data_IF_872399784170
#
_entry.id   IF_872399784170
#
_cell.length_a   1.000
_cell.length_b   1.000
_cell.length_c   1.000
_cell.angle_alpha   90.00
_cell.angle_beta   90.00
_cell.angle_gamma   90.00
#
_symmetry.space_group_name_H-M   'P 1'
#
loop_
_entity.id
_entity.type
_entity.pdbx_description
1 polymer ?
#
# COMPACT_ATOMS: atom_id res chain seq x y z
N UNK A 1 -2.58 -16.48 -5.51
CA UNK A 1 -2.95 -17.61 -5.36
C UNK A 1 -3.62 -17.70 -6.98
N UNK A 2 -2.91 -18.17 -7.76
CA UNK A 2 -3.24 -18.57 -9.04
C UNK A 2 -4.65 -19.55 -8.98
N UNK A 3 -5.03 -19.93 -9.81
CA UNK A 3 -6.58 -20.23 -10.89
C UNK A 3 -6.58 -22.37 -10.21
N UNK A 4 -5.43 -22.33 -10.68
CA UNK A 4 -4.95 -23.99 -10.31
C UNK A 4 -4.54 -24.12 -8.72
N UNK A 5 -4.56 -23.37 -7.79
CA UNK A 5 -4.40 -23.19 -6.42
C UNK A 5 -5.82 -23.67 -5.84
N UNK A 6 -6.79 -23.17 -6.52
CA UNK A 6 -8.43 -23.50 -6.10
C UNK A 6 -8.90 -24.82 -5.33
N UNK A 7 -9.76 -25.25 -4.13
CA UNK A 7 -10.14 -26.26 -4.56
C UNK A 7 -11.30 -26.63 -5.80
N UNK A 8 -11.76 -27.80 -5.74
CA UNK A 8 -12.89 -28.12 -7.02
C UNK A 8 -14.25 -27.76 -6.26
N UNK A 9 -14.04 -27.39 -5.56
CA UNK A 9 -15.79 -26.56 -4.80
C UNK A 9 -15.68 -25.06 -5.13
N UNK A 10 -14.13 -24.08 -5.46
CA UNK A 10 -13.95 -23.04 -5.16
C UNK A 10 -14.36 -22.84 -6.43
N UNK A 11 -14.20 -23.24 -7.38
CA UNK A 11 -13.41 -23.32 -8.88
C UNK A 11 -15.11 -23.60 -9.82
N UNK A 12 -15.91 -24.51 -8.97
CA UNK A 12 -17.41 -24.21 -9.04
C UNK A 12 -18.65 -22.78 -8.66
N UNK A 13 -18.16 -22.35 -7.35
CA UNK A 13 -18.19 -21.49 -7.04
C UNK A 13 -18.28 -20.03 -7.96
N UNK A 14 -17.19 -19.92 -8.18
CA UNK A 14 -16.63 -19.06 -9.68
C UNK A 14 -17.35 -19.07 -10.95
N UNK A 15 -17.42 -20.63 -11.50
CA UNK A 15 -18.24 -20.52 -12.34
C UNK A 15 -20.08 -20.55 -12.21
N UNK A 16 -20.29 -20.65 -11.11
CA UNK A 16 -21.84 -20.46 -10.53
C UNK A 16 -22.29 -18.94 -10.60
N UNK A 17 -21.14 -18.22 -9.94
CA UNK A 17 -21.11 -16.46 -10.15
C UNK A 17 -21.08 -16.07 -11.50
N UNK A 18 -19.91 -16.58 -12.60
CA UNK A 18 -20.21 -16.16 -14.16
C UNK A 18 -21.02 -16.36 -14.48
N UNK A 19 -22.24 -17.56 -14.74
CA UNK A 19 -23.22 -17.66 -15.24
C UNK A 19 -24.16 -16.69 -14.07
N UNK A 20 -24.34 -16.37 -13.30
CA UNK A 20 -25.01 -15.49 -12.23
C UNK A 20 -25.22 -14.25 -12.86
N UNK A 21 -24.02 -13.83 -13.19
CA UNK A 21 -23.63 -12.38 -13.50
C UNK A 21 -24.11 -12.41 -14.83
N UNK A 22 -23.63 -13.32 -15.81
CA UNK A 22 -24.31 -13.65 -17.34
C UNK A 22 -26.06 -13.56 -17.23
N UNK A 23 -26.43 -14.33 -16.39
CA UNK A 23 -27.99 -14.12 -16.58
C UNK A 23 -28.28 -12.52 -16.38
N UNK A 24 -28.07 -12.14 -15.29
CA UNK A 24 -28.38 -10.81 -14.70
C UNK A 24 -27.88 -9.86 -15.42
N UNK A 25 -26.88 -9.40 -16.51
CA UNK A 25 -26.66 -8.44 -17.22
C UNK A 25 -27.65 -9.07 -18.85
N UNK A 26 -27.66 -10.14 -18.94
CA UNK A 26 -28.92 -10.58 -19.99
C UNK A 26 -30.35 -9.93 -19.59
N UNK A 27 -30.65 -9.87 -18.10
CA UNK A 27 -32.04 -9.54 -18.32
C UNK A 27 -32.07 -8.01 -17.36
N UNK A 28 -30.63 -7.71 -17.74
CA UNK A 28 -30.53 -5.96 -17.35
C UNK A 28 -31.15 -5.51 -15.25
N UNK A 29 -30.87 -7.02 -14.59
CA UNK A 29 -31.03 -7.26 -13.48
C UNK A 29 -29.97 -6.83 -12.41
N UNK A 30 -28.17 -6.20 -13.10
CA UNK A 30 -27.35 -6.23 -12.13
C UNK A 30 -27.46 -5.54 -11.63
N UNK A 31 -27.60 -4.16 -11.61
CA UNK A 31 -28.42 -3.12 -10.89
C UNK A 31 -29.30 -3.24 -9.26
N UNK A 32 -30.26 -4.02 -9.53
CA UNK A 32 -31.72 -4.20 -8.90
C UNK A 32 -30.81 -5.22 -7.67
N UNK A 33 -30.85 -4.54 -6.42
CA UNK A 33 -30.98 -5.07 -5.01
C UNK A 33 -32.14 -5.85 -4.25
N UNK A 34 -32.20 -7.02 -3.75
CA UNK A 34 -32.82 -7.59 -3.91
C UNK A 34 -33.99 -6.66 -2.82
N UNK A 35 -35.23 -6.15 -1.99
CA UNK A 35 -35.57 -5.30 -1.00
C UNK A 35 -35.26 -5.77 0.07
N UNK A 36 -35.66 -7.79 0.11
CA UNK A 36 -35.50 -8.62 1.17
C UNK A 36 -34.26 -9.12 1.79
N UNK A 37 -33.11 -8.39 0.83
CA UNK A 37 -31.69 -8.62 1.22
C UNK A 37 -31.47 -8.19 2.72
N UNK A 38 -31.09 -9.33 3.78
CA UNK A 38 -31.17 -8.70 5.57
C UNK A 38 -29.68 -7.49 5.41
N UNK A 39 -29.13 -7.47 4.59
CA UNK A 39 -27.96 -6.43 4.50
C UNK A 39 -28.46 -4.89 4.38
N UNK A 40 -29.32 -4.74 3.95
CA UNK A 40 -30.11 -3.41 3.85
C UNK A 40 -30.27 -3.14 5.26
N UNK A 41 -30.26 -3.02 6.14
CA UNK A 41 -30.25 -2.49 7.47
C UNK A 41 -28.70 -2.23 7.82
N UNK A 42 -27.66 -2.55 7.32
CA UNK A 42 -26.14 -2.18 7.68
C UNK A 42 -25.78 -0.39 6.74
N UNK A 43 -26.02 -0.86 5.69
CA UNK A 43 -26.00 0.62 4.63
C UNK A 43 -26.74 2.05 4.72
N UNK A 44 -26.67 2.85 5.88
CA UNK A 44 -28.00 4.04 5.85
C UNK A 44 -26.33 4.92 5.80
N UNK A 45 -25.00 4.93 5.81
CA UNK A 45 -24.37 5.93 5.85
C UNK A 45 -23.65 6.59 4.73
N UNK A 46 -24.38 7.15 3.64
CA UNK A 46 -24.21 8.12 2.49
C UNK A 46 -25.32 8.49 2.13
N UNK A 47 -25.50 9.92 1.90
CA UNK A 47 -26.45 10.33 1.09
C UNK A 47 -25.43 12.03 0.78
N UNK A 48 -24.72 11.75 -0.20
CA UNK A 48 -24.37 13.38 -0.85
C UNK A 48 -25.69 14.08 -1.29
N UNK A 49 -25.83 15.34 -0.94
CA UNK A 49 -27.09 16.11 -1.48
C UNK A 49 -26.40 16.47 -3.06
N UNK A 50 -26.49 15.91 -3.72
CA UNK A 50 -26.28 16.21 -5.40
C UNK A 50 -28.54 15.86 -5.73
N UNK A 51 -28.08 16.69 -6.78
CA UNK A 51 -29.67 17.50 -7.36
C UNK A 51 -30.47 15.96 -7.12
N UNK A 52 -31.75 16.05 -6.63
CA UNK A 52 -32.29 14.50 -6.54
C UNK A 52 -32.78 14.89 -8.34
N UNK A 53 -32.22 13.95 -8.64
CA UNK A 53 -32.97 13.28 -10.16
C UNK A 53 -33.32 12.03 -9.51
N UNK A 54 -35.19 12.32 -10.31
CA UNK A 54 -36.09 11.43 -9.93
C UNK A 54 -35.75 10.24 -11.06
N UNK A 55 -35.53 9.31 -10.46
CA UNK A 55 -36.06 7.66 -11.29
C UNK A 55 -36.78 7.74 -11.91
N UNK A 56 -37.25 8.29 -12.70
CA UNK A 56 -38.67 7.87 -13.82
C UNK A 56 -38.51 7.10 -14.30
N UNK A 57 -39.57 5.84 -13.72
CA UNK A 57 -39.40 4.52 -14.35
C UNK A 57 -40.14 4.58 -15.95
N UNK A 58 -39.12 4.93 -16.75
CA UNK A 58 -39.50 4.83 -17.84
C UNK A 58 -38.58 3.71 -18.67
N UNK A 59 -39.00 2.76 -19.78
CA UNK A 59 -38.59 1.56 -20.14
C UNK A 59 -37.24 2.10 -20.78
N UNK A 60 -36.11 1.40 -20.34
CA UNK A 60 -34.56 1.85 -20.61
C UNK A 60 -34.82 0.71 -22.06
N UNK A 61 -34.56 1.56 -23.17
CA UNK A 61 -33.96 1.00 -24.31
C UNK A 61 -33.41 -0.01 -24.56
N UNK A 62 -33.49 -1.48 -24.33
CA UNK A 62 -32.11 -2.15 -23.57
C UNK A 62 -31.50 -3.19 -24.87
N UNK A 63 -30.65 -2.69 -24.82
CA UNK A 63 -29.75 -3.52 -25.84
C UNK A 63 -27.96 -3.05 -25.94
N UNK A 64 -27.90 -1.58 -26.06
CA UNK A 64 -26.43 -1.23 -26.27
C UNK A 64 -25.48 -0.67 -25.33
N UNK A 65 -26.32 -0.72 -23.91
CA UNK A 65 -25.55 0.06 -22.56
C UNK A 65 -25.02 -1.21 -21.87
N UNK A 66 -25.54 -2.67 -21.94
CA UNK A 66 -24.97 -4.19 -21.03
C UNK A 66 -23.76 -4.22 -21.35
N UNK A 67 -23.32 -3.87 -22.71
CA UNK A 67 -21.98 -4.50 -23.11
C UNK A 67 -21.10 -3.25 -22.46
N UNK A 68 -20.70 -2.10 -21.64
CA UNK A 68 -20.35 -1.56 -21.36
C UNK A 68 -20.12 -1.68 -19.59
N UNK A 69 -20.63 -2.25 -18.84
CA UNK A 69 -20.37 -2.94 -17.34
C UNK A 69 -18.92 -3.05 -16.65
N UNK A 70 -18.23 -2.47 -16.21
CA UNK A 70 -16.90 -3.09 -16.19
C UNK A 70 -16.47 -2.83 -15.15
N UNK A 71 -15.73 -3.08 -14.27
CA UNK A 71 -15.02 -2.58 -12.72
C UNK A 71 -13.08 -2.52 -12.90
N UNK A 72 -12.78 -1.31 -12.51
CA UNK A 72 -11.50 -1.46 -12.78
C UNK A 72 -10.94 -1.77 -14.18
N UNK A 73 -11.55 -1.26 -15.27
CA UNK A 73 -11.47 -1.20 -16.87
C UNK A 73 -11.85 -2.96 -17.36
N UNK A 74 -11.96 -3.68 -16.61
CA UNK A 74 -12.65 -5.24 -16.87
C UNK A 74 -13.92 -5.26 -17.11
N UNK A 75 -13.85 -6.03 -18.33
CA UNK A 75 -15.31 -5.87 -18.50
C UNK A 75 -15.94 -7.38 -17.87
N UNK A 76 -17.34 -7.36 -17.05
CA UNK A 76 -17.82 -7.69 -16.00
C UNK A 76 -18.65 -9.06 -17.13
N UNK A 77 -18.71 -9.00 -18.23
CA UNK A 77 -19.38 -9.66 -19.26
C UNK A 77 -18.84 -11.71 -19.80
N UNK A 78 -19.48 -12.71 -18.77
CA UNK A 78 -18.77 -13.49 -18.94
C UNK A 78 -18.55 -14.38 -20.33
N UNK A 79 -19.58 -13.91 -21.03
CA UNK A 79 -18.91 -14.86 -22.75
C UNK A 79 -17.64 -13.87 -22.84
N UNK A 80 -17.35 -13.50 -22.42
CA UNK A 80 -15.82 -12.88 -23.08
C UNK A 80 -14.99 -13.09 -21.60
N UNK A 81 -14.93 -14.40 -20.82
CA UNK A 81 -14.12 -14.60 -19.89
C UNK A 81 -12.64 -14.30 -20.72
N UNK A 82 -11.69 -13.84 -19.28
CA UNK A 82 -10.31 -13.95 -19.64
C UNK A 82 -10.07 -14.00 -18.27
N UNK A 83 -8.33 -14.28 -17.90
CA UNK A 83 -7.55 -14.03 -16.98
C UNK A 83 -8.32 -12.93 -15.62
N UNK A 84 -8.52 -11.94 -16.00
CA UNK A 84 -8.49 -10.31 -15.83
C UNK A 84 -10.22 -10.54 -14.85
N UNK A 85 -10.92 -10.90 -15.70
CA UNK A 85 -12.38 -11.22 -14.92
C UNK A 85 -12.32 -12.19 -14.06
N UNK A 86 -11.68 -13.09 -13.94
CA UNK A 86 -11.10 -14.02 -13.12
C UNK A 86 -10.51 -13.41 -11.80
N UNK A 87 -9.53 -12.41 -11.98
CA UNK A 87 -8.99 -12.10 -10.83
C UNK A 87 -9.67 -10.97 -10.32
N UNK A 88 -10.58 -10.62 -10.70
CA UNK A 88 -11.42 -9.45 -10.25
C UNK A 88 -12.84 -10.27 -9.49
N UNK A 89 -13.63 -11.32 -9.93
CA UNK A 89 -14.35 -12.08 -9.34
C UNK A 89 -13.95 -12.74 -8.12
N UNK A 90 -12.34 -13.45 -8.08
CA UNK A 90 -11.70 -14.06 -6.93
C UNK A 90 -11.59 -13.35 -6.05
N UNK A 91 -11.57 -11.84 -5.75
CA UNK A 91 -11.19 -11.15 -5.49
C UNK A 91 -12.34 -10.88 -4.59
N UNK A 92 -13.66 -10.41 -4.94
CA UNK A 92 -14.99 -10.38 -4.15
C UNK A 92 -15.32 -12.21 -3.75
N UNK A 93 -15.13 -12.91 -4.14
CA UNK A 93 -15.52 -14.61 -3.72
C UNK A 93 -14.26 -14.46 -2.02
N UNK A 94 -13.71 -14.48 -2.34
CA UNK A 94 -12.56 -14.48 -1.34
C UNK A 94 -13.25 -13.32 -0.11
N UNK A 95 -13.49 -12.40 -0.42
CA UNK A 95 -13.55 -11.62 0.64
C UNK A 95 -15.26 -11.86 1.29
N UNK A 96 -15.90 -12.61 0.51
CA UNK A 96 -17.17 -13.39 1.17
C UNK A 96 -16.87 -15.14 1.33
N UNK A 97 -15.67 -15.44 1.74
CA UNK A 97 -15.46 -16.75 2.02
C UNK A 97 -16.56 -17.96 0.78
N UNK A 98 -16.18 -17.56 -0.36
CA UNK A 98 -16.56 -18.03 -1.46
C UNK A 98 -18.41 -18.16 -1.05
N UNK A 99 -19.01 -17.30 -0.53
CA UNK A 99 -20.70 -17.58 -0.42
C UNK A 99 -21.13 -16.88 -1.46
N UNK A 100 -21.53 -17.25 -2.25
CA UNK A 100 -22.12 -17.25 -3.97
C UNK A 100 -23.34 -15.69 -3.75
N UNK A 101 -24.31 -16.14 -2.96
CA UNK A 101 -24.96 -14.76 -3.04
C UNK A 101 -24.57 -13.62 -2.27
N UNK A 102 -23.97 -13.73 -1.04
CA UNK A 102 -23.12 -12.51 -0.74
C UNK A 102 -21.94 -11.83 -1.10
N UNK A 103 -21.81 -13.20 -2.46
CA UNK A 103 -20.49 -12.19 -3.16
C UNK A 103 -21.25 -11.39 -4.49
N UNK A 104 -22.49 -12.01 -5.06
CA UNK A 104 -22.91 -10.99 -5.98
C UNK A 104 -23.60 -10.24 -5.35
N UNK A 105 -24.38 -9.82 -4.21
CA UNK A 105 -24.61 -8.89 -3.48
C UNK A 105 -24.02 -7.91 -3.46
N UNK A 106 -22.33 -8.37 -2.80
CA UNK A 106 -21.11 -7.30 -2.63
C UNK A 106 -21.17 -6.30 -4.16
N UNK A 107 -20.95 -7.73 -5.35
CA UNK A 107 -20.54 -6.83 -6.78
C UNK A 107 -21.75 -5.94 -7.04
N UNK A 108 -23.04 -5.94 -7.08
CA UNK A 108 -24.23 -5.35 -7.19
C UNK A 108 -23.93 -4.00 -6.28
N UNK A 109 -23.82 -4.31 -5.00
CA UNK A 109 -23.75 -2.75 -4.39
C UNK A 109 -22.33 -1.68 -4.61
N UNK A 110 -20.72 -2.71 -4.90
CA UNK A 110 -20.01 -2.06 -5.38
C UNK A 110 -20.73 -1.20 -6.89
N UNK A 111 -21.23 -1.80 -7.76
CA UNK A 111 -21.53 -1.07 -8.79
C UNK A 111 -22.26 -0.02 -8.75
N UNK A 112 -23.42 0.28 -7.42
CA UNK A 112 -24.18 1.11 -7.46
C UNK A 112 -23.52 2.00 -7.10
N UNK A 113 -22.61 1.87 -5.89
CA UNK A 113 -21.80 2.94 -5.03
C UNK A 113 -20.68 3.58 -6.15
N UNK A 114 -20.50 2.99 -7.26
CA UNK A 114 -19.30 3.54 -7.97
C UNK A 114 -20.32 4.55 -8.70
N UNK A 115 -21.40 4.54 -9.14
CA UNK A 115 -21.99 5.31 -10.07
C UNK A 115 -22.31 6.35 -9.31
N UNK A 116 -23.05 6.08 -7.84
CA UNK A 116 -23.33 6.87 -6.96
C UNK A 116 -22.36 7.98 -6.48
N UNK A 117 -21.54 7.46 -6.29
CA UNK A 117 -20.07 8.33 -5.76
C UNK A 117 -19.33 9.07 -6.79
N UNK A 118 -19.61 8.55 -8.01
CA UNK A 118 -19.09 9.35 -9.42
C UNK A 118 -17.59 8.29 -9.58
N UNK A 119 -17.35 7.04 -9.12
CA UNK A 119 -15.98 6.59 -9.03
C UNK A 119 -15.29 6.85 -10.37
N UNK A 120 -16.15 6.57 -11.52
CA UNK A 120 -15.58 6.33 -13.09
C UNK A 120 -14.70 7.43 -13.53
N UNK A 121 -15.30 8.59 -13.24
CA UNK A 121 -15.02 10.25 -13.70
C UNK A 121 -14.06 10.82 -12.74
N UNK A 122 -13.85 10.17 -11.65
CA UNK A 122 -12.94 10.69 -10.51
C UNK A 122 -11.35 10.75 -10.25
N UNK A 123 -10.88 10.60 -11.38
CA UNK A 123 -9.66 10.31 -11.89
C UNK A 123 -9.57 12.22 -12.69
N UNK A 124 -10.76 12.44 -13.38
CA UNK A 124 -10.54 13.44 -13.92
C UNK A 124 -10.67 14.87 -13.20
N UNK A 125 -11.06 15.03 -11.61
CA UNK A 125 -10.96 16.08 -10.89
C UNK A 125 -9.83 16.55 -10.01
N UNK A 126 -9.95 17.48 -10.38
CA UNK A 126 -8.79 18.27 -9.27
C UNK A 126 -8.85 18.19 -7.95
N UNK A 127 -8.41 17.32 -7.29
CA UNK A 127 -8.93 16.73 -5.87
C UNK A 127 -6.99 17.04 -5.06
N UNK A 128 -6.54 17.04 -5.95
CA UNK A 128 -4.82 17.05 -5.43
C UNK A 128 -4.77 18.70 -4.39
N UNK A 129 -3.79 18.65 -3.26
CA UNK A 129 -4.13 19.79 -2.93
C UNK A 129 -2.59 19.08 -1.66
N UNK A 130 -1.65 20.31 -1.38
CA UNK A 130 -0.25 20.08 -0.51
C UNK A 130 -1.26 19.43 1.01
N UNK A 131 -1.88 19.83 1.02
CA UNK A 131 -2.61 19.24 2.69
C UNK A 131 -2.73 17.59 2.50
N UNK A 132 -2.84 17.06 1.15
CA UNK A 132 -3.43 15.61 1.53
C UNK A 132 -2.30 14.87 0.67
N UNK A 133 -1.56 15.16 0.04
CA UNK A 133 -0.19 14.63 -0.79
C UNK A 133 0.68 14.31 0.41
N UNK A 134 0.84 15.27 1.22
CA UNK A 134 1.70 15.00 2.78
C UNK A 134 1.00 13.78 3.13
N UNK A 135 -0.17 12.92 2.78
CA UNK A 135 -0.57 11.95 3.49
C UNK A 135 -1.05 10.64 3.05
N UNK A 136 -0.75 10.47 1.86
CA UNK A 136 -0.20 9.23 1.10
C UNK A 136 0.40 9.19 -0.19
N UNK A 137 1.44 8.33 -0.68
CA UNK A 137 1.96 7.85 -1.42
C UNK A 137 2.07 7.11 -1.99
N UNK A 138 2.63 6.52 -3.02
CA UNK A 138 3.09 4.75 -3.22
C UNK A 138 4.76 5.51 -3.87
N UNK A 139 5.55 4.52 -3.19
CA UNK A 139 6.55 4.57 -3.28
C UNK A 139 7.71 2.83 -3.13
N UNK A 140 7.68 2.51 -4.17
CA UNK A 140 8.59 0.94 -4.26
C UNK A 140 7.82 -0.11 -3.75
N UNK A 141 8.53 -1.16 -4.10
CA UNK A 141 7.72 -2.18 -4.24
C UNK A 141 8.27 -3.81 -2.75
N UNK A 142 7.23 -4.21 -2.68
CA UNK A 142 7.85 -5.27 -1.11
C UNK A 142 8.29 -6.71 -2.27
N UNK A 143 9.36 -7.28 -1.19
CA UNK A 143 9.71 -8.93 -2.11
C UNK A 143 9.19 -9.66 -3.05
N UNK A 144 7.75 -9.49 -2.91
CA UNK A 144 6.59 -9.87 -3.83
C UNK A 144 6.22 -9.55 -5.48
N UNK A 145 7.06 -8.42 -5.25
CA UNK A 145 6.81 -7.57 -6.26
C UNK A 145 5.39 -6.87 -6.10
N UNK A 146 4.51 -6.66 -5.02
CA UNK A 146 3.49 -5.68 -5.08
C UNK A 146 3.67 -4.41 -4.78
N UNK A 147 3.14 -2.94 -5.21
CA UNK A 147 2.97 -1.77 -5.03
C UNK A 147 2.75 -0.97 -3.15
N UNK A 148 3.82 -0.21 -2.77
CA UNK A 148 3.78 0.01 -1.64
C UNK A 148 3.01 1.33 -1.38
N UNK A 149 2.25 1.77 -0.41
CA UNK A 149 1.49 2.68 -0.44
C UNK A 149 1.50 3.20 1.28
N UNK A 150 2.15 4.04 1.38
CA UNK A 150 2.71 5.01 2.59
C UNK A 150 1.14 6.06 2.72
N UNK A 151 1.21 5.56 4.01
CA UNK A 151 -0.14 6.40 4.71
C UNK A 151 0.66 7.01 6.13
N UNK A 152 0.52 8.74 5.86
CA UNK A 152 1.58 9.08 6.70
C UNK A 152 0.95 10.58 7.53
N UNK A 153 -0.55 9.82 8.36
CA UNK A 153 -1.54 11.36 8.67
C UNK A 153 -0.37 11.82 9.43
N UNK A 154 0.56 12.26 10.67
CA UNK A 154 1.42 12.61 11.58
C UNK A 154 1.78 14.31 10.65
N UNK A 155 2.10 14.57 9.50
CA UNK A 155 2.21 15.53 9.32
C UNK A 155 1.31 16.48 9.36
N UNK A 156 -0.05 16.17 8.98
CA UNK A 156 -1.79 17.20 9.38
C UNK A 156 -1.36 17.89 10.53
N UNK A 157 -0.26 17.39 11.50
CA UNK A 157 -0.15 18.37 12.70
C UNK A 157 0.11 19.70 12.90
N UNK A 158 0.98 19.82 11.77
CA UNK A 158 2.07 20.43 11.60
C UNK A 158 1.27 22.26 11.24
N UNK A 159 1.54 23.36 11.15
CA UNK A 159 1.09 24.40 10.13
C UNK A 159 -0.48 24.35 10.40
N UNK A 160 -1.19 24.10 10.98
CA UNK A 160 -2.72 24.20 10.86
C UNK A 160 -3.61 23.44 9.75
N UNK A 161 -2.70 22.42 9.11
CA UNK A 161 -3.09 21.42 8.11
C UNK A 161 -4.43 20.93 8.60
N UNK A 162 -4.59 20.54 10.18
CA UNK A 162 -5.36 19.60 10.42
C UNK A 162 -6.75 20.36 10.34
N UNK A 163 -7.21 21.54 10.60
CA UNK A 163 -8.16 22.32 10.37
C UNK A 163 -8.58 23.23 9.04
N UNK A 164 -7.35 23.01 7.86
CA UNK A 164 -7.69 23.10 6.56
C UNK A 164 -7.98 21.58 5.84
N UNK A 165 -8.06 20.43 6.40
CA UNK A 165 -8.55 18.90 6.03
C UNK A 165 -9.25 18.52 6.47
N UNK A 166 -9.75 18.66 7.54
CA UNK A 166 -10.92 18.57 8.79
C UNK A 166 -11.86 19.66 9.27
N UNK A 167 -11.60 20.52 9.37
CA UNK A 167 -12.01 21.25 10.37
C UNK A 167 -13.80 21.67 10.20
N UNK A 168 -14.01 21.19 8.40
CA UNK A 168 -15.22 20.93 8.42
C UNK A 168 -15.88 19.68 7.85
N UNK A 169 -17.59 19.38 7.55
CA UNK A 169 -17.66 18.34 7.30
C UNK A 169 -17.50 18.25 5.30
N UNK A 170 -17.54 19.54 4.83
CA UNK A 170 -17.13 19.00 3.50
C UNK A 170 -15.75 19.21 2.59
N UNK A 171 -14.49 19.81 3.99
CA UNK A 171 -13.13 19.33 3.88
C UNK A 171 -13.64 18.00 4.41
N UNK A 172 -13.48 17.27 4.98
CA UNK A 172 -13.68 15.86 5.43
C UNK A 172 -14.15 15.18 4.30
N UNK A 173 -15.30 14.98 3.76
CA UNK A 173 -16.05 14.74 2.59
C UNK A 173 -15.37 14.96 1.27
N UNK A 174 -14.42 16.08 1.16
CA UNK A 174 -13.40 15.86 -0.15
C UNK A 174 -12.08 15.02 0.37
N UNK A 175 -11.74 15.27 1.32
CA UNK A 175 -10.84 14.20 2.03
C UNK A 175 -10.64 12.67 1.30
N UNK A 176 -12.77 12.25 1.70
CA UNK A 176 -12.71 11.19 1.53
C UNK A 176 -12.64 10.65 0.01
N UNK A 177 -12.84 11.74 -0.74
CA UNK A 177 -13.08 11.76 -2.40
C UNK A 177 -11.62 11.77 -2.96
N UNK A 178 -10.80 12.46 -2.53
CA UNK A 178 -9.73 12.49 -2.58
C UNK A 178 -8.75 11.00 -2.38
N UNK A 179 -9.26 10.28 -1.39
CA UNK A 179 -8.39 9.07 -1.12
C UNK A 179 -9.39 8.04 -1.93
N UNK A 180 -10.57 8.19 -1.98
CA UNK A 180 -10.70 7.07 -2.93
C UNK A 180 -10.08 7.93 -4.70
N UNK A 181 -10.29 8.63 -5.11
CA UNK A 181 -8.96 8.93 -6.03
C UNK A 181 -8.07 8.59 -6.23
N UNK A 182 -7.40 8.71 -5.40
CA UNK A 182 -5.57 8.50 -4.72
C UNK A 182 -5.75 6.40 -5.06
N UNK A 183 -6.84 5.91 -4.70
CA UNK A 183 -6.68 4.70 -4.39
C UNK A 183 -7.27 4.39 -6.00
N UNK A 184 -8.06 4.73 -7.03
CA UNK A 184 -8.08 4.32 -8.43
C UNK A 184 -7.20 4.81 -9.23
N UNK A 185 -6.20 5.98 -8.94
CA UNK A 185 -5.13 5.99 -9.60
C UNK A 185 -4.10 4.68 -9.50
N UNK A 186 -3.59 4.82 -8.00
CA UNK A 186 -3.30 3.19 -7.55
C UNK A 186 -3.54 1.68 -8.27
N UNK A 187 -4.94 1.98 -8.69
CA UNK A 187 -5.33 0.81 -9.18
C UNK A 187 -4.87 0.63 -10.72
N UNK A 188 -5.31 1.86 -11.38
CA UNK A 188 -5.06 2.05 -13.12
C UNK A 188 -3.42 1.82 -13.49
N UNK A 189 -2.63 2.91 -12.69
CA UNK A 189 -1.45 2.85 -12.68
C UNK A 189 -0.09 1.48 -12.21
N UNK A 190 -0.63 1.08 -11.31
CA UNK A 190 0.25 0.22 -10.13
C UNK A 190 -0.02 -1.47 -10.65
N UNK A 191 -1.29 -1.47 -10.68
CA UNK A 191 -1.95 -3.01 -10.84
C UNK A 191 -2.23 -3.74 -11.82
N UNK A 192 -2.29 -4.64 -12.34
CA UNK A 192 -2.91 -5.64 -13.31
C UNK A 192 -3.32 -6.82 -13.20
N UNK A 193 -4.50 -7.13 -13.54
CA UNK A 193 -5.29 -8.27 -13.14
C UNK A 193 -4.92 -9.36 -14.16
N UNK A 194 -4.19 -9.30 -15.32
CA UNK A 194 -3.12 -10.62 -15.54
C UNK A 194 -2.65 -11.64 -14.41
N UNK A 195 -2.70 -12.38 -15.33
CA UNK A 195 -1.98 -13.56 -14.28
C UNK A 195 -0.46 -13.29 -14.35
N UNK A 196 -0.07 -13.95 -12.95
CA UNK A 196 1.45 -13.34 -12.38
C UNK A 196 1.99 -11.76 -12.81
N UNK A 197 1.19 -10.97 -12.41
CA UNK A 197 1.43 -9.71 -12.39
C UNK A 197 0.73 -9.18 -10.42
N UNK A 198 1.04 -8.26 -9.84
CA UNK A 198 0.50 -7.34 -8.85
C UNK A 198 -0.92 -7.17 -8.93
N UNK A 199 -1.78 -7.83 -8.41
CA UNK A 199 -2.70 -7.27 -8.57
C UNK A 199 -3.48 -6.73 -6.79
N UNK A 200 -2.66 -6.50 -5.77
CA UNK A 200 -2.87 -5.57 -4.93
C UNK A 200 -1.30 -5.21 -4.27
N UNK A 201 -1.81 -4.23 -3.52
CA UNK A 201 -0.54 -3.63 -3.04
C UNK A 201 -0.50 -3.55 -1.31
N UNK A 202 0.55 -3.30 -0.74
CA UNK A 202 0.61 -3.19 0.47
C UNK A 202 0.75 -1.93 1.24
N UNK A 203 -0.47 -1.96 2.52
CA UNK A 203 0.16 -0.39 3.09
C UNK A 203 0.25 -0.46 4.14
N UNK A 204 1.56 0.15 4.06
CA UNK A 204 2.82 1.10 5.30
C UNK A 204 1.82 2.59 5.67
N UNK A 205 1.90 1.66 7.18
CA UNK A 205 0.40 3.08 7.64
C UNK A 205 1.04 3.36 9.02
N UNK A 206 1.60 4.53 9.18
CA UNK A 206 2.39 5.38 10.00
C UNK A 206 1.85 6.04 11.17
N UNK A 207 1.39 5.71 11.93
CA UNK A 207 0.86 5.78 13.15
C UNK A 207 0.93 6.76 14.23
N UNK A 208 2.55 7.38 14.07
CA UNK A 208 3.44 8.27 14.85
C UNK A 208 2.42 9.58 14.71
N UNK A 209 2.33 9.78 16.17
CA UNK A 209 1.65 11.47 16.70
C UNK A 209 -0.32 11.15 16.50
N UNK A 210 -0.66 10.40 15.91
CA UNK A 210 -2.06 10.34 15.48
C UNK A 210 -3.17 9.84 16.30
N UNK A 211 -3.08 9.84 17.62
CA UNK A 211 -3.50 9.26 18.77
C UNK A 211 -3.69 10.44 19.67
N UNK A 212 -2.97 11.68 19.34
CA UNK A 212 -3.43 12.71 20.48
C UNK A 212 -5.33 12.94 21.11
N UNK A 213 -5.49 13.37 21.87
CA UNK A 213 -6.80 13.84 21.76
C UNK A 213 -7.41 14.81 21.15
N UNK A 214 -6.80 16.00 20.46
CA UNK A 214 -7.06 16.69 19.52
C UNK A 214 -7.37 16.69 17.86
N UNK A 215 -7.45 15.07 17.82
CA UNK A 215 -7.95 14.82 16.37
C UNK A 215 -8.83 13.82 15.94
N UNK A 216 -9.90 13.96 16.73
CA UNK A 216 -11.39 13.48 16.68
C UNK A 216 -12.00 13.18 15.53
N UNK A 217 -12.08 14.30 14.05
CA UNK A 217 -12.08 14.46 13.04
C UNK A 217 -11.27 14.05 12.18
N UNK A 218 -10.02 13.66 12.71
CA UNK A 218 -9.56 12.79 11.43
C UNK A 218 -9.63 11.28 11.76
N UNK A 219 -10.04 10.99 12.99
CA UNK A 219 -10.32 9.22 13.20
C UNK A 219 -11.62 9.18 12.70
N UNK A 220 -12.64 9.49 12.94
CA UNK A 220 -14.10 9.53 12.41
C UNK A 220 -14.10 9.68 10.44
N UNK A 221 -12.95 10.57 10.55
CA UNK A 221 -13.12 10.51 8.70
C UNK A 221 -12.26 9.04 8.61
N UNK A 222 -11.15 8.38 9.10
CA UNK A 222 -10.79 7.02 8.81
C UNK A 222 -11.51 6.56 9.23
N UNK A 223 -12.64 5.92 9.87
CA UNK A 223 -13.22 5.35 10.40
C UNK A 223 -13.92 4.96 8.77
N UNK A 224 -14.57 5.97 8.32
CA UNK A 224 -15.05 6.26 7.06
C UNK A 224 -14.82 5.74 5.84
N UNK A 225 -13.45 6.32 6.07
CA UNK A 225 -12.23 5.86 4.92
C UNK A 225 -12.15 3.93 5.02
N UNK A 226 -12.17 3.33 5.96
CA UNK A 226 -12.26 2.39 6.10
C UNK A 226 -13.22 1.41 5.65
N UNK A 227 -14.16 1.78 5.81
CA UNK A 227 -15.82 1.45 5.59
C UNK A 227 -15.87 1.56 4.41
N UNK A 228 -15.69 2.74 3.78
CA UNK A 228 -15.80 2.50 1.86
C UNK A 228 -14.85 1.65 1.34
N UNK A 229 -13.58 1.23 1.91
CA UNK A 229 -12.61 0.50 1.17
C UNK A 229 -12.90 -1.33 1.58
N UNK A 230 -13.52 -1.56 2.56
CA UNK A 230 -13.53 -2.40 2.72
C UNK A 230 -15.18 -2.94 2.07
N UNK A 231 -16.50 -2.32 1.80
CA UNK A 231 -17.42 -2.31 1.12
C UNK A 231 -17.51 -2.67 -0.27
N UNK A 232 -16.56 -1.74 -1.06
CA UNK A 232 -16.30 -1.51 -2.29
C UNK A 232 -14.85 -1.32 -2.87
N UNK A 233 -13.99 -2.26 -2.09
CA UNK A 233 -12.42 -2.45 -2.79
C UNK A 233 -12.08 -3.81 -2.20
N UNK A 234 -12.52 -5.12 -2.28
CA UNK A 234 -12.12 -6.34 -2.00
C UNK A 234 -10.87 -7.05 -1.75
N UNK A 235 -10.34 -7.42 -0.93
CA UNK A 235 -9.22 -8.11 -1.53
C UNK A 235 -7.86 -7.42 -2.61
N UNK A 236 -7.97 -5.66 -2.15
CA UNK A 236 -6.96 -4.97 -3.33
C UNK A 236 -5.66 -4.60 -1.83
N UNK A 237 -5.92 -5.21 -0.95
CA UNK A 237 -4.68 -5.21 0.33
C UNK A 237 -4.54 -6.11 0.35
N UNK A 238 -2.97 -6.36 -0.13
CA UNK A 238 -2.17 -8.01 -0.06
C UNK A 238 -1.81 -8.04 1.94
N UNK A 239 -1.25 -6.48 2.17
CA UNK A 239 -0.51 -6.77 3.45
C UNK A 239 -0.84 -5.12 4.40
N UNK A 240 -1.02 -5.07 5.28
CA UNK A 240 -1.16 -3.67 6.01
C UNK A 240 -0.10 -3.63 6.99
N UNK A 241 0.70 -2.97 7.25
CA UNK A 241 2.22 -2.80 8.45
C UNK A 241 2.13 -1.22 8.80
N UNK A 242 1.01 -1.48 10.02
CA UNK A 242 1.06 -0.35 10.74
C UNK A 242 2.54 -0.23 11.79
N UNK A 243 2.65 1.11 11.41
CA UNK A 243 4.43 1.28 12.03
C UNK A 243 3.91 2.43 13.38
N UNK A 244 4.57 2.42 14.35
CA UNK A 244 4.70 3.42 15.19
C UNK A 244 3.49 3.29 16.31
N UNK A 245 3.43 1.81 16.78
CA UNK A 245 1.97 1.51 17.49
C UNK A 245 2.50 1.62 19.24
N UNK A 246 2.15 2.50 19.75
CA UNK A 246 2.38 2.12 21.50
C UNK A 246 1.68 1.84 21.81
N UNK A 247 2.26 0.95 22.87
CA UNK A 247 1.66 0.16 24.33
C UNK A 247 0.38 0.44 24.52
N UNK A 248 0.26 2.05 24.83
CA UNK A 248 -1.48 2.58 24.51
C UNK A 248 -2.49 2.20 24.00
N UNK A 249 -1.86 2.07 22.46
CA UNK A 249 -2.69 1.66 21.26
C UNK A 249 -2.56 0.40 21.20
N UNK A 250 -3.03 -0.84 22.75
CA UNK A 250 -3.26 -2.01 22.17
C UNK A 250 -5.15 -2.15 22.06
N UNK A 251 -5.81 -0.72 21.62
CA UNK A 251 -7.18 -0.65 21.19
C UNK A 251 -6.71 -0.73 19.42
N UNK A 252 -6.01 -0.76 18.67
CA UNK A 252 -6.17 -0.88 17.30
C UNK A 252 -6.93 -2.43 16.85
N UNK A 253 -6.79 -2.93 18.09
CA UNK A 253 -7.70 -4.41 17.70
C UNK A 253 -9.28 -3.67 18.25
N UNK A 254 -9.78 -3.47 18.04
CA UNK A 254 -10.90 -2.44 18.53
C UNK A 254 -11.18 -1.49 17.31
N UNK A 255 -10.24 -0.72 16.68
CA UNK A 255 -10.70 0.28 15.76
C UNK A 255 -10.80 -0.65 14.50
N UNK A 256 -10.05 -1.49 14.42
CA UNK A 256 -10.34 -2.64 13.27
C UNK A 256 -10.74 -4.10 13.71
N UNK A 257 -11.50 -3.99 15.12
CA UNK A 257 -12.36 -5.23 15.13
C UNK A 257 -13.26 -5.93 14.46
N UNK A 258 -14.02 -5.21 13.41
CA UNK A 258 -14.98 -5.18 12.91
C UNK A 258 -14.30 -5.59 11.36
N UNK A 259 -12.96 -5.55 11.57
CA UNK A 259 -12.21 -6.14 10.26
C UNK A 259 -11.83 -7.24 10.41
N UNK A 260 -11.56 -7.49 11.25
CA UNK A 260 -10.62 -8.57 12.09
C UNK A 260 -11.33 -10.14 11.78
N UNK A 261 -11.84 -10.56 10.81
CA UNK A 261 -12.21 -12.17 10.62
C UNK A 261 -11.10 -12.78 10.41
N UNK A 262 -10.94 -13.57 10.93
CA UNK A 262 -10.01 -15.16 10.60
C UNK A 262 -8.75 -14.77 9.80
N UNK A 263 -9.10 -14.64 8.74
CA UNK A 263 -8.42 -14.23 7.09
C UNK A 263 -7.62 -12.79 7.58
N UNK A 264 -8.24 -11.97 7.91
CA UNK A 264 -7.57 -10.84 7.31
C UNK A 264 -6.34 -10.60 8.71
N UNK A 265 -6.68 -10.98 9.90
CA UNK A 265 -5.54 -11.18 10.63
C UNK A 265 -4.40 -11.50 10.68
N UNK A 266 -4.06 -12.42 9.50
CA UNK A 266 -2.67 -12.57 8.90
C UNK A 266 -2.57 -11.50 8.18
N UNK A 267 -2.85 -10.54 7.70
CA UNK A 267 -2.76 -9.64 6.32
C UNK A 267 -2.25 -8.43 7.63
N UNK A 268 -2.61 -8.27 8.74
CA UNK A 268 -1.72 -7.37 9.69
C UNK A 268 -0.68 -7.36 9.96
N UNK A 269 0.25 -6.22 9.95
CA UNK A 269 1.34 -6.43 10.91
C UNK A 269 1.79 -5.49 11.48
N UNK A 270 2.36 -5.94 12.62
CA UNK A 270 2.31 -4.09 13.69
C UNK A 270 3.91 -4.14 14.73
N UNK A 271 4.16 -2.74 14.20
CA UNK A 271 5.22 -2.23 14.62
C UNK A 271 5.35 -1.55 15.64
N UNK A 272 6.07 -1.79 16.97
CA UNK A 272 6.59 -0.68 17.37
C UNK A 272 7.62 0.63 17.15
N UNK A 273 7.70 1.78 17.72
CA UNK A 273 8.62 2.47 17.28
C UNK A 273 10.47 2.17 17.62
N UNK A 274 10.37 0.89 18.11
CA UNK A 274 11.79 0.39 18.21
C UNK A 274 12.12 -0.39 17.06
N UNK A 275 11.02 -1.05 16.68
CA UNK A 275 11.24 -2.33 15.76
C UNK A 275 10.73 -1.54 13.97
N UNK A 276 10.23 -1.04 13.98
CA UNK A 276 9.70 -0.24 12.45
C UNK A 276 10.69 -0.50 11.21
N UNK A 277 11.78 -0.50 11.28
CA UNK A 277 12.53 -0.50 10.67
C UNK A 277 13.39 -2.49 10.68
N UNK A 278 13.52 -2.66 11.64
CA UNK A 278 13.08 -4.29 11.49
C UNK A 278 12.29 -5.16 11.04
N UNK A 279 10.99 -4.08 11.21
CA UNK A 279 9.50 -4.96 10.92
C UNK A 279 9.51 -4.68 8.93
N UNK A 280 9.84 -3.33 8.90
CA UNK A 280 9.67 -3.07 7.35
C UNK A 280 10.73 -4.03 6.30
N UNK A 281 11.97 -4.24 6.72
CA UNK A 281 13.06 -4.92 6.37
C UNK A 281 12.60 -6.38 5.69
N UNK A 282 11.39 -6.98 6.57
CA UNK A 282 11.13 -8.24 6.55
C UNK A 282 10.11 -8.89 5.41
N UNK A 283 9.45 -7.35 4.64
CA UNK A 283 8.70 -7.33 3.50
C UNK A 283 8.94 -6.76 2.63
N UNK A 284 9.81 -5.30 2.64
CA UNK A 284 10.24 -4.82 1.52
C UNK A 284 11.76 -4.63 1.74
N UNK A 285 12.32 -4.36 0.30
CA UNK A 285 14.09 -4.34 0.18
C UNK A 285 14.01 -3.27 0.54
N UNK A 286 15.60 -3.21 1.25
CA UNK A 286 16.42 -1.87 2.13
C UNK A 286 16.17 -0.97 0.63
N UNK A 287 16.16 -1.11 -0.32
CA UNK A 287 16.60 -0.37 -1.36
C UNK A 287 15.12 0.53 -1.94
N UNK A 288 14.02 -0.12 -1.50
CA UNK A 288 12.78 0.30 -1.72
C UNK A 288 11.68 0.79 -0.69
N UNK A 289 12.56 1.39 0.81
CA UNK A 289 12.45 1.44 2.12
C UNK A 289 12.91 3.18 1.74
N UNK A 290 12.20 4.12 2.02
CA UNK A 290 12.17 5.47 2.79
C UNK A 290 13.27 5.65 3.53
N UNK A 291 14.15 6.69 3.33
CA UNK A 291 15.13 6.70 4.58
C UNK A 291 14.71 6.92 5.81
N UNK A 292 13.26 7.76 5.97
CA UNK A 292 12.90 7.87 7.11
C UNK A 292 12.23 6.63 7.65
N UNK A 293 12.04 5.49 7.31
CA UNK A 293 11.94 4.12 8.10
C UNK A 293 12.98 3.22 8.22
N UNK A 294 14.44 3.61 7.84
CA UNK A 294 15.88 2.90 8.22
C UNK A 294 15.96 2.02 6.58
N UNK A 295 15.57 2.54 5.67
CA UNK A 295 15.90 2.07 4.30
C UNK A 295 17.17 3.01 3.87
N UNK A 296 17.19 2.73 2.41
CA UNK A 296 18.42 3.39 1.60
C UNK A 296 17.68 4.28 0.40
N UNK A 297 16.23 4.10 0.29
CA UNK A 297 15.36 4.74 -0.54
C UNK A 297 15.47 6.37 -0.23
N UNK A 298 16.35 6.96 -1.38
CA UNK A 298 16.21 8.65 -1.30
C UNK A 298 15.35 9.38 -2.58
N UNK A 299 15.01 10.42 -2.56
CA UNK A 299 14.43 11.06 -3.28
C UNK A 299 15.72 11.97 -4.14
N UNK A 300 15.44 11.67 -5.78
CA UNK A 300 16.66 12.29 -6.50
C UNK A 300 18.08 12.01 -6.22
N UNK A 301 18.61 10.71 -5.97
CA UNK A 301 19.81 10.20 -5.52
C UNK A 301 20.50 9.77 -6.82
N UNK A 302 21.85 10.94 -7.39
CA UNK A 302 22.28 10.93 -8.22
C UNK A 302 23.68 10.08 -7.99
N UNK A 303 23.64 10.22 -6.57
CA UNK A 303 24.96 9.22 -5.78
C UNK A 303 25.13 7.68 -5.63
N UNK A 304 23.78 7.30 -5.78
CA UNK A 304 23.73 5.89 -5.98
C UNK A 304 22.80 5.05 -6.79
N UNK A 305 23.66 4.95 -8.00
CA UNK A 305 23.32 4.42 -9.03
C UNK A 305 22.75 3.35 -8.97
N UNK A 306 22.65 2.62 -10.08
CA UNK A 306 21.67 0.73 -9.88
C UNK A 306 22.73 -0.07 -10.40
N UNK A 307 23.10 0.97 -11.13
CA UNK A 307 24.86 0.47 -11.49
C UNK A 307 25.98 0.13 -10.30
N UNK A 308 26.18 0.79 -9.65
CA UNK A 308 26.71 0.75 -8.87
C UNK A 308 27.09 -0.73 -7.79
N UNK A 309 26.16 -1.24 -7.73
CA UNK A 309 26.17 -2.58 -6.94
C UNK A 309 24.97 -2.82 -6.33
N UNK A 310 24.89 -4.33 -5.46
CA UNK A 310 23.61 -4.54 -4.94
C UNK A 310 24.25 -3.96 -3.21
N UNK A 311 22.60 -3.98 -2.89
CA UNK A 311 22.55 -3.91 -1.15
C UNK A 311 23.20 -5.18 -0.69
N UNK A 312 24.56 -5.46 0.23
CA UNK A 312 25.02 -6.55 1.07
C UNK A 312 24.16 -6.15 2.63
N UNK A 313 23.66 -7.52 3.02
CA UNK A 313 23.19 -7.57 4.68
C UNK A 313 24.53 -8.58 5.05
N UNK A 314 24.58 -8.17 6.31
CA UNK A 314 25.87 -8.98 6.63
C UNK A 314 25.16 -8.96 8.76
N UNK A 315 25.44 -10.50 9.00
CA UNK A 315 24.73 -10.53 10.66
C UNK A 315 25.53 -10.61 11.41
N UNK A 316 26.43 -9.79 12.36
CA UNK A 316 26.81 -9.39 13.14
C UNK A 316 26.49 -10.45 14.86
N UNK A 317 27.13 -11.53 14.71
CA UNK A 317 26.84 -11.72 16.31
C UNK A 317 27.64 -10.75 17.36
N UNK A 318 27.06 -11.28 18.42
CA UNK A 318 27.61 -10.23 20.00
C UNK A 318 29.07 -10.74 20.13
N UNK A 319 29.80 -9.38 20.34
CA UNK A 319 30.99 -9.66 20.99
C UNK A 319 31.79 -9.93 19.88
N UNK A 320 31.69 -10.53 18.41
CA UNK A 320 32.08 -10.89 17.17
C UNK A 320 32.71 -9.73 16.54
N UNK A 321 33.76 -9.34 15.88
CA UNK A 321 34.06 -8.50 15.16
C UNK A 321 34.00 -9.14 13.26
N UNK A 322 33.23 -8.15 12.77
CA UNK A 322 32.98 -8.37 11.15
C UNK A 322 33.45 -7.74 10.37
N UNK A 323 34.31 -7.72 9.21
CA UNK A 323 34.99 -6.94 8.16
C UNK A 323 33.49 -7.06 6.77
N UNK A 324 33.64 -5.53 6.56
CA UNK A 324 33.16 -5.05 5.48
C UNK A 324 33.70 -4.71 4.35
N UNK A 325 34.13 -5.64 3.08
CA UNK A 325 35.15 -4.95 2.34
C UNK A 325 34.43 -4.27 0.98
N UNK A 326 34.89 -3.18 0.59
CA UNK A 326 34.38 -2.35 -0.02
C UNK A 326 35.95 -2.39 -1.08
N UNK A 327 35.83 -2.91 -2.20
CA UNK A 327 37.29 -3.16 -2.81
C UNK A 327 37.43 -2.01 -3.99
N UNK A 328 38.30 -1.01 -4.10
CA UNK A 328 38.72 -0.01 -5.20
C UNK A 328 39.21 -0.80 -5.81
N UNK A 329 39.36 -0.62 -7.22
CA UNK A 329 39.94 -1.25 -8.50
C UNK A 329 40.43 0.61 -8.82
N UNK A 330 40.20 1.50 -8.73
CA UNK A 330 40.96 2.97 -9.49
C UNK A 330 41.41 3.67 -8.52
N UNK A 331 42.36 4.37 -9.27
CA UNK A 331 42.94 5.21 -8.01
C UNK A 331 42.52 6.75 -8.53
N UNK A 332 42.15 7.93 -7.50
CA UNK A 332 41.30 9.15 -7.72
C UNK A 332 39.89 9.12 -7.78
N UNK A 333 39.44 7.83 -7.53
CA UNK A 333 37.77 7.75 -7.46
C UNK A 333 37.52 8.29 -5.72
N UNK A 334 35.80 8.44 -5.82
CA UNK A 334 35.35 8.64 -5.08
C UNK A 334 34.59 7.50 -4.17
N UNK A 335 34.46 7.09 -3.16
CA UNK A 335 33.63 5.85 -3.20
C UNK A 335 33.14 6.64 -2.04
N UNK A 336 31.75 6.05 -2.12
CA UNK A 336 30.38 6.54 -0.95
C UNK A 336 29.57 5.28 -1.31
N UNK A 337 29.67 5.04 0.44
CA UNK A 337 28.95 4.03 1.08
C UNK A 337 28.00 4.43 2.43
N UNK A 338 27.01 3.59 2.47
CA UNK A 338 25.79 3.97 3.72
C UNK A 338 25.83 2.47 4.54
N UNK A 339 25.74 3.03 5.71
CA UNK A 339 25.62 1.59 6.42
C UNK A 339 24.23 1.91 7.26
N UNK A 340 23.35 0.95 7.01
CA UNK A 340 22.48 1.07 8.58
C UNK A 340 22.35 -0.22 8.96
N UNK A 341 22.77 0.19 10.39
CA UNK A 341 22.78 -1.15 11.73
C UNK A 341 21.39 -1.22 12.19
N UNK A 342 21.07 -2.56 12.05
CA UNK A 342 19.29 -2.91 12.55
C UNK A 342 19.88 -3.91 14.10
N UNK A 343 18.90 -3.58 14.97
CA UNK A 343 18.95 -4.23 15.91
C UNK A 343 19.78 -3.72 17.85
N UNK A 344 20.97 -3.92 17.75
CA UNK A 344 21.57 -3.88 18.68
C UNK A 344 22.91 -2.50 18.20
N UNK A 345 23.43 -2.03 19.33
CA UNK A 345 24.67 -1.27 19.16
C UNK A 345 25.34 -1.71 18.31
N UNK A 346 26.19 -1.24 17.54
CA UNK A 346 27.71 -1.97 16.96
C UNK A 346 28.72 -0.71 16.92
N UNK A 347 29.91 -0.98 17.40
CA UNK A 347 31.07 -0.35 17.27
C UNK A 347 31.71 -0.57 16.30
N UNK A 348 31.71 0.08 14.94
CA UNK A 348 32.40 0.11 13.99
C UNK A 348 33.75 1.20 13.44
N UNK A 349 34.89 0.78 12.87
CA UNK A 349 35.79 1.14 12.50
C UNK A 349 36.08 1.29 10.94
N UNK A 350 36.87 2.18 10.18
CA UNK A 350 36.64 2.36 8.67
C UNK A 350 38.33 2.41 8.97
N UNK A 351 38.80 1.38 7.92
CA UNK A 351 40.24 1.23 7.87
C UNK A 351 40.29 1.12 6.29
N UNK A 352 41.24 1.79 5.68
CA UNK A 352 42.22 2.23 4.11
C UNK A 352 42.79 1.09 4.40
N UNK A 353 43.15 -0.25 3.54
CA UNK A 353 43.88 -1.32 3.06
C UNK A 353 44.91 -1.08 1.91
N UNK A 354 45.90 -0.19 1.87
CA UNK A 354 46.46 -0.34 0.14
C UNK A 354 46.90 -1.98 0.02
N UNK A 355 46.98 -2.27 -1.23
CA UNK A 355 47.31 -3.54 -1.42
C UNK A 355 48.82 -3.52 -2.37
N UNK A 356 49.63 -2.32 -2.01
CA UNK A 356 51.09 -2.55 -2.14
C UNK A 356 51.75 -2.91 -1.01
N UNK A 357 53.01 -3.46 -1.22
CA UNK A 357 53.92 -4.07 -0.30
C UNK A 357 54.49 -3.05 0.22
N UNK A 358 54.42 -3.17 2.03
CA UNK A 358 54.51 -2.04 2.69
C UNK A 358 54.33 -0.99 2.83
N UNK A 359 52.73 -0.78 2.47
CA UNK A 359 51.76 -0.20 2.62
C UNK A 359 51.43 -0.17 4.87
N UNK A 360 50.87 0.87 4.90
CA UNK A 360 50.42 0.71 6.04
C UNK A 360 48.86 0.90 6.26
N UNK A 361 48.53 0.51 7.35
CA UNK A 361 46.63 0.89 7.56
C UNK A 361 46.42 2.12 7.85
N UNK A 362 45.74 2.91 7.07
CA UNK A 362 44.91 4.47 7.30
C UNK A 362 44.08 3.74 8.23
N UNK A 363 43.76 4.69 9.72
CA UNK A 363 42.88 4.11 10.61
C UNK A 363 42.04 5.56 10.33
N UNK A 364 40.88 5.53 9.81
CA UNK A 364 39.88 6.95 9.85
C UNK A 364 39.25 7.30 10.74
N UNK A 365 38.32 6.57 11.47
CA UNK A 365 38.03 6.84 12.33
C UNK A 365 36.88 5.85 13.42
N UNK A 366 36.53 5.99 14.74
CA UNK A 366 36.11 5.20 15.63
C UNK A 366 34.72 5.87 15.45
N UNK A 367 33.91 4.94 15.29
CA UNK A 367 32.22 5.60 15.39
C UNK A 367 31.79 4.84 16.52
N UNK A 368 30.42 5.13 17.35
CA UNK A 368 29.21 4.26 18.11
C UNK A 368 28.11 4.60 17.18
N UNK A 369 27.55 3.49 16.64
CA UNK A 369 26.18 3.75 16.07
C UNK A 369 25.26 3.20 16.85
N UNK A 370 25.03 3.75 17.29
CA UNK A 370 23.57 3.37 18.41
C UNK A 370 22.51 2.87 17.32
N UNK A 371 20.91 2.62 17.94
CA UNK A 371 19.90 2.53 16.67
C UNK A 371 19.81 3.74 16.01
N UNK A 372 20.58 4.28 14.93
CA UNK A 372 19.71 5.12 13.93
C UNK A 372 18.71 4.92 13.26
N UNK A 373 17.91 5.84 13.28
CA UNK A 373 16.29 5.56 12.23
C UNK A 373 16.86 5.82 10.75
N UNK A 374 17.97 6.66 10.53
CA UNK A 374 18.59 6.73 9.40
C UNK A 374 19.70 6.76 9.14
N UNK A 375 20.13 5.65 7.76
CA UNK A 375 21.60 5.33 7.55
C UNK A 375 22.61 6.51 7.73
N UNK A 376 23.28 5.79 7.95
CA UNK A 376 25.07 6.83 8.09
C UNK A 376 25.81 6.79 6.95
N UNK A 377 25.60 8.16 5.98
CA UNK A 377 26.51 7.97 4.70
C UNK A 377 28.09 8.85 5.23
N UNK A 378 28.87 8.15 4.33
CA UNK A 378 30.31 8.13 4.29
C UNK A 378 30.50 8.39 3.08
N UNK A 379 31.82 9.01 2.51
CA UNK A 379 32.49 9.56 1.78
C UNK A 379 34.34 9.44 2.21
N UNK A 380 34.97 8.95 0.72
CA UNK A 380 36.00 9.02 0.53
C UNK A 380 36.57 9.20 -0.79
N UNK A 381 37.66 10.36 -0.41
CA UNK A 381 38.33 10.48 -2.08
C UNK A 381 39.87 9.44 -1.15
N UNK A 382 40.04 8.87 -2.31
CA UNK A 382 41.19 8.69 -2.55
C UNK A 382 42.46 9.63 -3.07
N UNK A 383 42.90 10.18 -1.95
CA UNK A 383 44.15 10.83 -2.44
C UNK A 383 45.43 10.60 -3.42
N UNK A 384 45.82 9.00 -3.14
CA UNK A 384 46.85 8.48 -3.38
C UNK A 384 46.74 8.03 -4.99
N UNK A 385 46.83 8.24 -5.69
CA UNK A 385 47.33 7.92 -7.00
C UNK A 385 48.52 7.30 -6.72
N UNK A 386 48.86 6.03 -6.80
CA UNK A 386 50.32 5.68 -6.93
C UNK A 386 50.00 4.20 -8.67
N UNK A 387 50.99 4.77 -9.11
CA UNK A 387 51.16 4.23 -10.29
C UNK A 387 51.74 3.03 -10.02
N UNK A 388 51.33 2.20 -10.89
CA UNK A 388 51.98 0.98 -11.35
C UNK A 388 53.51 1.25 -12.06
N UNK A 389 54.61 0.59 -11.75
CA UNK A 389 55.20 0.52 -12.47
C UNK A 389 56.06 -0.98 -12.74
#
# INVERSE_FOLDING_TARGET
MALEELKPSEKKTLHDLKHKLEESIKRNRLLFLDPNSQAQKRSTIFKPRIASYSISTNEVTSTSENSKISLWGVPLLPSKSNDCLDTILLKFLRAREFKLCETFEMIQRTLRWRNEYGVDEILKENLDSEYFMGTAYMDGFDREGHPVCYNVYGSLRKGGLYDEAFGSREKQERFLRWRVQFMERGIQELLSFKLGKASAMVQVIDLKDLFGSSMKELRSTIEKMIKIFQDNYPEFIFKNIFLNISLRHYTYRALFSPLLTQRTASKFVFARPYKVTETLLRYIDPENIPIQYGGFKRENDDEFLAEDGRISETYVKGGKITHVEIPIVEAGVIVLWDIIVVGWEVLYREEFIPDDEGSYKILKKWRRSSRNRQGTHFTFTNQEGWSSQ
#
